data_IF_536578753537
#
_entry.id   IF_536578753537
#
_cell.length_a   1.000
_cell.length_b   1.000
_cell.length_c   1.000
_cell.angle_alpha   90.00
_cell.angle_beta   90.00
_cell.angle_gamma   90.00
#
_symmetry.space_group_name_H-M   'P 1'
#
loop_
_entity.id
_entity.type
_entity.pdbx_description
1 polymer ?
#
# COMPACT_ATOMS: atom_id res chain seq x y z
N UNK A 1 -11.02 0.28 -29.55
CA UNK A 1 -10.25 -0.68 -29.36
C UNK A 1 -9.69 -0.05 -27.90
N UNK A 2 -9.15 0.76 -27.53
CA UNK A 2 -9.14 0.97 -26.30
C UNK A 2 -10.38 0.49 -25.19
N UNK A 3 -11.58 1.33 -25.59
CA UNK A 3 -12.72 0.60 -24.24
C UNK A 3 -13.17 -0.85 -24.89
N UNK A 4 -13.13 -1.45 -26.00
CA UNK A 4 -13.11 -2.58 -26.37
C UNK A 4 -11.87 -3.55 -25.14
N UNK A 5 -11.19 -3.26 -24.87
CA UNK A 5 -10.10 -3.80 -24.21
C UNK A 5 -10.68 -3.67 -22.76
N UNK A 6 -11.22 -2.66 -22.38
CA UNK A 6 -11.50 -2.48 -21.10
C UNK A 6 -12.81 -3.14 -20.89
N UNK A 7 -14.06 -3.37 -21.52
CA UNK A 7 -15.02 -4.06 -21.70
C UNK A 7 -14.40 -5.70 -21.19
N UNK A 8 -13.49 -5.58 -22.44
CA UNK A 8 -13.47 -7.19 -22.45
C UNK A 8 -12.24 -7.78 -20.70
N UNK A 9 -12.19 -6.97 -20.19
CA UNK A 9 -11.26 -6.98 -18.89
C UNK A 9 -11.89 -7.05 -17.91
N UNK A 10 -12.97 -6.30 -18.13
CA UNK A 10 -14.40 -6.33 -17.03
C UNK A 10 -15.12 -7.20 -16.56
N UNK A 11 -15.38 -8.38 -17.74
CA UNK A 11 -15.91 -8.97 -17.23
C UNK A 11 -14.91 -10.57 -16.58
N UNK A 12 -13.50 -10.46 -17.39
CA UNK A 12 -12.52 -11.64 -16.94
C UNK A 12 -12.23 -11.28 -15.35
N UNK A 13 -11.69 -10.17 -15.14
CA UNK A 13 -10.70 -9.54 -14.17
C UNK A 13 -10.52 -10.35 -12.58
N UNK A 14 -11.81 -9.97 -12.48
CA UNK A 14 -12.27 -10.63 -10.71
C UNK A 14 -11.82 -11.72 -10.94
N UNK A 15 -12.45 -13.24 -11.48
CA UNK A 15 -11.99 -14.65 -12.02
C UNK A 15 -10.72 -14.81 -11.80
N UNK A 16 -9.71 -13.85 -12.57
CA UNK A 16 -8.93 -14.26 -13.30
C UNK A 16 -7.69 -14.13 -11.91
N UNK A 17 -7.80 -13.26 -11.26
CA UNK A 17 -7.44 -12.69 -10.23
C UNK A 17 -7.74 -13.38 -9.43
N UNK A 18 -9.12 -13.58 -8.87
CA UNK A 18 -9.10 -14.67 -7.76
C UNK A 18 -8.51 -16.08 -7.68
N UNK A 19 -8.80 -17.05 -9.15
CA UNK A 19 -7.89 -17.94 -9.65
C UNK A 19 -6.55 -18.12 -9.17
N UNK A 20 -6.00 -16.72 -9.53
CA UNK A 20 -4.55 -16.72 -9.40
C UNK A 20 -4.33 -16.94 -7.98
N UNK A 21 -4.82 -16.08 -7.50
CA UNK A 21 -4.51 -16.12 -5.67
C UNK A 21 -4.60 -17.12 -5.41
N UNK A 22 -5.58 -18.09 -5.22
CA UNK A 22 -6.09 -19.20 -4.82
C UNK A 22 -4.92 -20.29 -5.71
N UNK A 23 -4.42 -20.04 -6.51
CA UNK A 23 -2.72 -20.53 -7.24
C UNK A 23 -1.55 -20.90 -6.59
N UNK A 24 -2.07 -19.41 -5.69
CA UNK A 24 -0.06 -18.98 -4.71
C UNK A 24 -0.66 -19.63 -3.26
N UNK A 25 -2.29 -20.12 -3.08
CA UNK A 25 -2.34 -21.23 -1.72
C UNK A 25 -1.24 -22.05 -1.66
N UNK A 26 -0.61 -22.48 -0.65
CA UNK A 26 -0.12 -23.73 -0.60
C UNK A 26 -0.78 -24.76 0.64
N UNK A 27 -1.69 -25.35 -0.17
CA UNK A 27 -3.10 -25.89 0.66
C UNK A 27 -2.75 -27.10 1.44
N UNK A 28 -1.39 -28.02 1.40
CA UNK A 28 -0.60 -28.63 2.44
C UNK A 28 -0.26 -28.46 3.70
N UNK A 29 -0.09 -26.57 4.04
CA UNK A 29 0.14 -26.33 5.28
C UNK A 29 -0.80 -25.96 5.86
N UNK A 30 -2.16 -26.09 5.31
CA UNK A 30 -3.82 -25.54 5.86
C UNK A 30 -4.55 -24.39 5.23
N UNK A 31 -5.38 -23.82 5.61
CA UNK A 31 -5.90 -22.52 4.75
C UNK A 31 -5.22 -21.27 5.36
N UNK A 32 -4.89 -20.16 4.42
CA UNK A 32 -4.67 -18.58 4.71
C UNK A 32 -3.14 -18.60 4.41
N UNK A 33 -2.19 -19.53 4.05
CA UNK A 33 -0.69 -19.46 3.58
C UNK A 33 -0.42 -19.51 2.12
N UNK A 34 -0.32 -18.59 1.94
CA UNK A 34 0.01 -18.01 0.61
C UNK A 34 1.67 -17.66 0.41
N UNK A 35 2.04 -17.87 -0.98
CA UNK A 35 3.54 -18.01 -1.42
C UNK A 35 3.35 -16.28 -2.17
N UNK A 36 4.74 -15.55 -2.45
CA UNK A 36 4.55 -14.27 -3.13
C UNK A 36 4.84 -14.58 -4.20
N UNK A 37 5.01 -15.51 -4.83
CA UNK A 37 4.97 -15.84 -6.58
C UNK A 37 4.63 -17.19 -7.38
N UNK A 38 4.47 -17.69 -8.32
CA UNK A 38 4.76 -19.13 -8.62
C UNK A 38 6.34 -19.51 -8.54
N UNK A 39 7.38 -18.79 -8.72
CA UNK A 39 8.74 -19.47 -7.95
C UNK A 39 8.84 -19.37 -6.51
N UNK A 40 8.43 -19.02 -5.74
CA UNK A 40 8.51 -18.93 -4.66
C UNK A 40 7.77 -20.37 -3.72
N UNK A 41 8.65 -21.04 -2.86
CA UNK A 41 8.02 -22.41 -2.48
C UNK A 41 6.97 -22.52 -0.91
N UNK A 42 7.53 -21.71 -0.12
CA UNK A 42 7.01 -21.42 1.08
C UNK A 42 6.14 -20.52 1.28
N UNK A 43 5.15 -20.66 1.96
CA UNK A 43 4.26 -19.33 2.03
C UNK A 43 4.61 -18.52 3.24
N UNK A 44 4.66 -17.00 3.11
CA UNK A 44 5.33 -16.35 4.23
C UNK A 44 3.91 -15.07 4.82
N UNK A 45 4.27 -14.48 6.14
CA UNK A 45 3.17 -13.59 6.51
C UNK A 45 2.84 -12.39 5.53
N UNK A 46 3.38 -11.92 4.59
CA UNK A 46 3.46 -11.09 3.88
C UNK A 46 2.39 -10.91 3.04
N UNK A 47 2.66 -12.17 2.07
CA UNK A 47 1.84 -12.45 0.96
C UNK A 47 0.78 -12.95 1.39
N UNK A 48 0.55 -13.77 2.79
CA UNK A 48 -0.81 -14.19 3.39
C UNK A 48 -1.44 -13.37 3.77
N UNK A 49 -1.36 -12.13 4.12
CA UNK A 49 -1.71 -10.85 4.53
C UNK A 49 -2.18 -9.89 2.97
N UNK A 50 -1.33 -9.65 2.01
CA UNK A 50 -1.72 -9.39 1.01
C UNK A 50 -2.88 -10.33 0.49
N UNK A 51 -3.01 -11.56 0.07
CA UNK A 51 -4.28 -12.70 -0.12
C UNK A 51 -5.19 -12.27 0.30
N UNK A 52 -5.36 -11.89 1.50
CA UNK A 52 -6.71 -10.96 2.90
C UNK A 52 -6.80 -9.60 2.03
N UNK A 53 -6.21 -8.90 1.93
CA UNK A 53 -6.54 -7.45 0.97
C UNK A 53 -7.15 -7.75 -0.36
N UNK A 54 -6.47 -8.73 -1.04
CA UNK A 54 -7.32 -8.59 -2.71
C UNK A 54 -8.25 -9.31 -2.64
N UNK A 55 -8.70 -10.43 -1.66
CA UNK A 55 -9.89 -11.61 -1.84
C UNK A 55 -11.18 -10.37 -1.08
N UNK A 56 -10.67 -8.95 -0.04
CA UNK A 56 -11.32 -8.57 0.65
C UNK A 56 -12.11 -7.36 -0.59
N UNK A 57 -11.13 -7.03 -0.94
CA UNK A 57 -10.99 -6.07 -2.43
C UNK A 57 -11.98 -6.13 -3.45
N UNK A 58 -12.36 -7.84 -3.65
CA UNK A 58 -13.26 -8.83 -4.43
C UNK A 58 -14.20 -9.44 -3.97
N UNK A 59 -14.77 -8.84 -2.90
CA UNK A 59 -15.71 -9.50 -1.97
C UNK A 59 -15.70 -10.86 -1.90
N UNK A 60 -14.70 -11.57 -1.42
CA UNK A 60 -14.33 -12.82 -2.14
C UNK A 60 -14.60 -13.67 -0.59
N UNK A 61 -14.05 -12.89 0.56
CA UNK A 61 -13.89 -13.17 2.21
C UNK A 61 -15.17 -13.85 2.34
N UNK A 62 -16.30 -13.65 2.08
CA UNK A 62 -17.80 -14.20 2.49
C UNK A 62 -17.75 -15.69 2.13
N UNK A 63 -17.14 -16.40 1.45
CA UNK A 63 -17.09 -17.80 0.75
C UNK A 63 -16.15 -18.50 1.92
N UNK A 64 -15.56 -17.94 2.66
CA UNK A 64 -14.38 -18.41 3.71
C UNK A 64 -15.33 -19.93 4.56
N UNK A 65 -15.23 -20.85 4.96
CA UNK A 65 -15.81 -21.30 6.13
C UNK A 65 -15.59 -20.57 7.30
N UNK A 66 -15.78 -20.85 8.19
CA UNK A 66 -15.46 -20.59 10.15
C UNK A 66 -13.98 -21.19 10.31
N UNK A 67 -14.15 -22.34 9.91
CA UNK A 67 -12.64 -23.26 10.48
C UNK A 67 -11.22 -23.00 9.05
N UNK A 68 -11.59 -22.22 7.98
CA UNK A 68 -10.95 -21.61 7.13
C UNK A 68 -10.59 -20.67 7.36
N UNK A 69 -11.35 -19.28 7.76
CA UNK A 69 -11.02 -18.10 8.82
C UNK A 69 -10.22 -18.06 9.84
N UNK A 70 -10.43 -19.58 10.48
CA UNK A 70 -10.19 -19.39 11.67
C UNK A 70 -8.31 -19.81 11.48
N UNK A 71 -7.72 -21.00 10.52
CA UNK A 71 -6.68 -21.05 10.19
C UNK A 71 -6.36 -20.29 10.00
N UNK A 72 -6.68 -18.97 8.78
CA UNK A 72 -5.72 -17.97 8.44
C UNK A 72 -5.63 -17.10 9.72
N UNK A 73 -6.30 -16.51 10.51
CA UNK A 73 -6.23 -15.90 11.79
C UNK A 73 -5.22 -16.52 12.31
N UNK A 74 -5.07 -17.65 12.40
CA UNK A 74 -4.07 -18.45 13.58
C UNK A 74 -2.66 -18.77 13.14
N UNK A 75 -2.32 -18.12 11.38
CA UNK A 75 -1.69 -18.34 10.73
C UNK A 75 -0.67 -17.06 11.22
N UNK A 76 -1.54 -15.98 10.91
CA UNK A 76 -1.17 -14.68 10.93
C UNK A 76 -0.59 -14.46 12.38
N UNK A 77 -1.66 -14.67 13.30
CA UNK A 77 -1.17 -14.35 14.95
C UNK A 77 -0.05 -15.07 15.25
N UNK A 78 0.37 -16.05 14.84
CA UNK A 78 1.29 -17.06 14.83
C UNK A 78 3.03 -16.36 14.96
N UNK A 79 3.16 -15.21 13.61
CA UNK A 79 4.24 -14.64 13.69
C UNK A 79 4.34 -13.06 14.58
N UNK A 80 3.40 -13.53 15.72
CA UNK A 80 3.27 -11.93 16.52
C UNK A 80 4.16 -12.66 17.80
N UNK A 81 5.00 -11.88 18.04
CA UNK A 81 6.12 -11.73 19.12
C UNK A 81 5.29 -11.18 20.36
N UNK A 82 5.35 -12.37 21.38
CA UNK A 82 4.91 -11.86 22.43
C UNK A 82 5.00 -11.09 23.86
N UNK A 83 6.60 -10.84 23.38
CA UNK A 83 7.00 -9.75 24.52
C UNK A 83 7.05 -8.40 23.66
N UNK A 84 7.35 -8.22 22.72
CA UNK A 84 7.17 -6.50 22.00
C UNK A 84 5.67 -6.83 21.51
N UNK A 85 5.07 -7.56 21.19
CA UNK A 85 3.80 -7.13 20.08
C UNK A 85 4.38 -7.13 18.59
N UNK A 86 5.49 -7.13 18.36
CA UNK A 86 5.72 -7.13 16.42
C UNK A 86 4.95 -8.61 15.81
N UNK A 87 4.70 -8.37 14.71
CA UNK A 87 4.75 -9.22 13.41
C UNK A 87 6.06 -9.61 12.77
N UNK A 88 6.63 -11.09 12.83
CA UNK A 88 7.67 -11.02 12.12
C UNK A 88 7.83 -11.82 11.75
N UNK A 89 8.48 -12.58 10.45
CA UNK A 89 8.74 -13.71 10.23
C UNK A 89 10.33 -14.05 10.24
N UNK A 90 10.52 -15.43 11.31
CA UNK A 90 11.75 -16.10 11.94
C UNK A 90 12.71 -16.00 10.82
N UNK A 91 12.37 -15.84 9.12
CA UNK A 91 13.38 -16.12 8.24
C UNK A 91 13.63 -14.78 7.91
N UNK A 92 13.35 -13.54 8.62
CA UNK A 92 14.28 -12.53 8.67
C UNK A 92 15.17 -12.03 9.38
N UNK A 93 16.25 -11.39 9.15
CA UNK A 93 17.10 -11.01 10.24
C UNK A 93 17.27 -9.54 10.24
N UNK A 94 17.61 -8.59 10.59
CA UNK A 94 18.16 -6.87 10.66
C UNK A 94 19.06 -7.12 9.90
N UNK A 95 19.78 -8.13 9.28
CA UNK A 95 20.86 -7.73 8.18
C UNK A 95 20.43 -7.63 6.57
N UNK A 96 19.15 -8.21 6.69
CA UNK A 96 18.20 -8.71 5.31
C UNK A 96 18.26 -7.50 4.69
N UNK A 97 17.82 -6.36 5.36
CA UNK A 97 17.36 -5.01 5.02
C UNK A 97 18.46 -4.27 4.15
N UNK A 98 19.10 -4.75 2.87
CA UNK A 98 19.62 -4.25 2.06
C UNK A 98 19.31 -2.43 1.85
N UNK A 99 18.53 -2.56 1.68
CA UNK A 99 17.89 -1.35 1.06
C UNK A 99 17.08 -0.44 2.20
N UNK A 100 16.36 -0.95 3.37
CA UNK A 100 15.76 -0.12 4.09
C UNK A 100 15.91 -0.30 5.40
N UNK A 101 15.68 0.43 6.62
CA UNK A 101 15.84 0.62 8.25
C UNK A 101 15.09 -1.01 8.66
N UNK A 102 15.70 -1.71 9.68
CA UNK A 102 14.75 -2.86 10.43
C UNK A 102 13.75 -2.05 10.89
N UNK A 103 13.34 -1.37 11.38
CA UNK A 103 12.04 -0.80 12.14
C UNK A 103 11.11 -0.81 11.11
N UNK A 104 11.62 -0.05 9.95
CA UNK A 104 10.32 0.09 8.99
C UNK A 104 9.87 -1.06 8.79
N UNK A 105 10.99 -1.87 8.34
CA UNK A 105 10.27 -3.50 8.15
C UNK A 105 9.42 -4.09 8.86
N UNK A 106 9.95 -3.83 10.26
CA UNK A 106 8.78 -4.32 11.40
C UNK A 106 7.33 -4.08 11.63
N UNK A 107 7.36 -1.84 11.26
CA UNK A 107 6.34 -1.41 11.42
C UNK A 107 5.46 -1.92 10.19
N UNK A 108 6.24 -2.29 9.03
CA UNK A 108 5.32 -2.89 7.83
C UNK A 108 4.57 -4.27 8.17
N UNK A 109 5.04 -5.22 8.21
CA UNK A 109 5.14 -6.10 8.46
C UNK A 109 3.82 -6.60 9.62
N UNK A 110 4.03 -5.62 10.89
CA UNK A 110 2.82 -5.58 12.31
C UNK A 110 2.09 -5.10 11.39
N UNK A 111 1.76 -3.57 10.79
CA UNK A 111 0.70 -2.88 10.69
C UNK A 111 -0.11 -3.91 9.37
N UNK A 112 0.45 -4.41 8.27
CA UNK A 112 -0.54 -5.44 7.44
C UNK A 112 -1.01 -6.53 7.93
N UNK A 113 -0.35 -7.00 9.45
CA UNK A 113 -0.83 -8.26 9.43
C UNK A 113 -2.13 -7.55 10.95
N UNK A 114 -2.05 -6.59 11.59
CA UNK A 114 -3.45 -6.32 12.39
C UNK A 114 -4.37 -5.81 11.25
N UNK A 115 -4.14 -5.24 10.13
CA UNK A 115 -5.19 -5.23 8.99
C UNK A 115 -6.04 -5.82 8.42
N UNK A 116 -4.95 -7.39 8.06
CA UNK A 116 -5.44 -8.08 7.61
C UNK A 116 -6.17 -9.27 8.80
N UNK A 117 -6.17 -8.95 9.95
CA UNK A 117 -6.63 -9.60 10.93
C UNK A 117 -8.25 -8.72 11.60
N UNK A 118 -8.13 -7.85 11.55
CA UNK A 118 -9.10 -6.97 11.43
C UNK A 118 -9.95 -7.59 10.88
N UNK A 119 -9.67 -7.08 8.89
CA UNK A 119 -10.50 -7.87 8.41
C UNK A 119 -11.04 -9.34 8.24
N UNK A 120 -10.48 -10.23 8.57
CA UNK A 120 -10.89 -11.32 9.44
C UNK A 120 -11.53 -11.60 9.98
N UNK A 121 -11.47 -10.16 10.86
CA UNK A 121 -12.63 -10.29 12.20
C UNK A 121 -11.73 -10.61 13.38
N UNK A 122 -10.65 -10.26 13.30
CA UNK A 122 -9.82 -10.56 14.89
C UNK A 122 -8.77 -9.64 15.07
N UNK A 123 -8.24 -9.96 16.55
CA UNK A 123 -7.30 -9.19 16.98
C UNK A 123 -5.70 -9.56 16.79
N UNK A 124 -4.76 -8.92 17.33
CA UNK A 124 -3.81 -9.11 17.36
C UNK A 124 -3.70 -10.16 19.19
N UNK A 125 -3.18 -11.77 19.23
CA UNK A 125 -3.18 -11.90 20.43
C UNK A 125 -2.06 -11.44 21.44
N UNK A 126 -1.23 -10.48 21.60
CA UNK A 126 -0.63 -10.19 22.18
C UNK A 126 -0.58 -8.38 22.09
N UNK A 127 -0.54 -7.56 22.78
CA UNK A 127 -0.28 -5.72 22.88
C UNK A 127 0.96 -5.72 22.25
N UNK A 128 0.48 -4.78 21.58
CA UNK A 128 1.17 -4.00 20.57
C UNK A 128 2.35 -2.96 21.45
N UNK A 129 2.84 -3.80 22.71
CA UNK A 129 3.92 -2.82 23.38
C UNK A 129 4.67 -1.83 23.15
N UNK A 130 5.52 -2.26 21.87
CA UNK A 130 6.50 -1.29 21.33
C UNK A 130 6.19 0.27 21.54
N UNK A 131 4.57 0.62 21.13
CA UNK A 131 4.04 1.67 21.09
C UNK A 131 3.55 2.14 22.64
N UNK A 132 3.82 1.84 23.27
CA UNK A 132 3.90 2.33 24.81
C UNK A 132 5.07 3.29 24.93
N UNK A 133 6.35 2.91 24.25
CA UNK A 133 7.34 4.34 24.46
C UNK A 133 7.04 5.24 23.46
N UNK A 134 5.76 5.44 22.70
CA UNK A 134 5.68 6.49 21.97
C UNK A 134 3.96 6.93 22.46
N UNK A 135 3.97 6.60 23.43
CA UNK A 135 2.18 6.98 23.95
C UNK A 135 1.73 7.60 24.45
N UNK A 136 2.97 9.24 24.18
CA UNK A 136 2.61 10.52 24.73
C UNK A 136 3.12 11.30 23.91
N UNK A 137 2.35 12.91 23.46
CA UNK A 137 2.86 13.55 21.96
C UNK A 137 4.25 13.95 22.12
N UNK A 138 4.89 14.61 23.12
CA UNK A 138 6.53 14.61 23.36
C UNK A 138 7.11 13.30 22.73
N UNK A 139 6.60 12.44 23.20
CA UNK A 139 7.62 10.97 22.97
C UNK A 139 7.36 10.75 20.88
N UNK A 140 6.31 10.94 20.62
CA UNK A 140 5.71 11.10 19.10
C UNK A 140 6.56 12.10 18.64
N UNK A 141 6.55 13.40 19.02
CA UNK A 141 7.19 14.36 18.51
C UNK A 141 8.27 14.44 18.05
N UNK A 142 9.22 13.63 19.42
CA UNK A 142 10.19 13.27 19.64
C UNK A 142 10.52 12.34 18.31
N UNK A 143 10.18 11.60 18.12
CA UNK A 143 10.32 10.01 17.27
C UNK A 143 10.50 11.16 15.66
N UNK A 144 9.62 11.88 15.67
CA UNK A 144 8.59 12.28 14.44
C UNK A 144 10.11 13.50 13.71
N UNK A 145 10.76 14.19 14.65
CA UNK A 145 11.73 15.16 14.58
C UNK A 145 12.74 14.65 14.14
N UNK A 146 13.40 13.02 13.97
CA UNK A 146 14.58 12.29 14.17
C UNK A 146 14.33 11.86 12.90
N UNK A 147 13.22 11.69 11.94
CA UNK A 147 13.35 11.50 10.74
C UNK A 147 13.99 12.70 9.87
N UNK A 148 14.76 11.69 8.74
CA UNK A 148 15.83 12.16 7.82
C UNK A 148 15.31 12.05 6.25
N UNK A 149 14.38 12.98 5.77
CA UNK A 149 13.99 13.25 4.40
C UNK A 149 15.46 12.71 3.17
N UNK A 150 16.08 13.68 3.78
CA UNK A 150 17.18 13.34 3.15
C UNK A 150 18.93 12.98 3.72
N UNK A 151 19.18 11.99 3.53
CA UNK A 151 20.73 11.74 4.15
C UNK A 151 21.90 11.41 3.77
N UNK A 152 22.77 12.61 4.18
CA UNK A 152 24.30 12.22 3.69
C UNK A 152 24.97 10.87 3.93
N UNK A 153 25.45 10.37 2.13
CA UNK A 153 25.96 9.23 1.54
C UNK A 153 27.52 9.37 1.58
N UNK A 154 28.44 8.33 1.20
CA UNK A 154 29.77 8.68 0.41
C UNK A 154 28.85 8.52 -1.17
N UNK A 155 29.59 9.40 -1.70
CA UNK A 155 29.28 9.84 -2.97
C UNK A 155 27.88 10.66 -3.34
N UNK A 156 27.06 11.49 -2.35
CA UNK A 156 26.10 12.07 -2.64
C UNK A 156 25.23 12.28 -1.27
N UNK A 157 23.94 12.73 -1.67
CA UNK A 157 22.83 12.61 -0.63
C UNK A 157 21.41 11.40 -1.54
N UNK A 158 21.11 10.36 0.32
CA UNK A 158 19.97 9.47 -0.45
C UNK A 158 18.72 10.15 0.04
N UNK A 159 17.48 9.87 -0.95
CA UNK A 159 16.35 10.49 -1.22
C UNK A 159 15.88 9.46 0.03
N UNK A 160 15.40 9.99 1.13
CA UNK A 160 14.87 8.55 1.98
C UNK A 160 13.28 9.03 2.45
N UNK A 161 12.61 10.04 1.54
CA UNK A 161 11.45 10.76 1.83
C UNK A 161 10.18 9.31 1.81
N UNK A 162 10.10 8.22 0.24
CA UNK A 162 9.37 6.97 0.32
C UNK A 162 9.54 6.05 1.82
N UNK A 163 10.92 5.62 2.26
CA UNK A 163 11.08 5.15 3.20
C UNK A 163 10.36 5.54 4.81
N UNK A 164 10.71 6.47 4.80
CA UNK A 164 10.48 7.75 6.17
C UNK A 164 8.97 7.86 6.10
N UNK A 165 8.12 8.59 4.86
CA UNK A 165 6.87 8.07 4.80
C UNK A 165 6.04 6.89 5.34
N UNK A 166 6.59 5.97 4.40
CA UNK A 166 6.26 4.79 5.16
C UNK A 166 5.92 4.42 6.33
N UNK A 167 7.34 4.60 6.86
CA UNK A 167 7.02 4.45 8.10
C UNK A 167 6.78 5.47 9.20
N UNK A 168 6.25 6.35 8.79
CA UNK A 168 5.31 7.27 9.44
C UNK A 168 4.07 6.81 9.30
N UNK A 169 3.62 6.34 8.16
CA UNK A 169 2.04 5.62 8.01
C UNK A 169 1.55 4.51 8.32
N UNK A 170 2.54 3.23 8.64
CA UNK A 170 3.10 2.18 9.46
C UNK A 170 2.34 2.47 10.99
N UNK A 171 3.45 2.98 11.45
CA UNK A 171 3.42 3.82 13.09
C UNK A 171 1.74 4.26 13.09
N UNK A 172 1.36 5.56 12.28
CA UNK A 172 0.35 6.28 12.27
C UNK A 172 -0.69 5.24 12.31
N UNK A 173 -0.96 4.19 11.41
CA UNK A 173 -2.05 3.59 11.43
C UNK A 173 -2.10 2.59 12.34
N UNK A 174 -0.82 2.18 13.13
CA UNK A 174 -1.12 1.40 14.44
C UNK A 174 -1.28 1.63 15.36
N UNK A 175 -0.85 3.29 16.20
CA UNK A 175 -1.56 4.48 16.67
C UNK A 175 -2.54 4.69 16.82
N UNK A 176 -3.50 4.70 15.10
CA UNK A 176 -4.80 4.69 15.17
C UNK A 176 -5.58 3.14 15.84
N UNK A 177 -5.09 2.33 15.26
CA UNK A 177 -6.20 0.76 15.64
C UNK A 177 -5.52 0.42 17.43
N UNK A 178 -4.93 1.20 17.91
CA UNK A 178 -4.18 1.01 19.42
C UNK A 178 -5.45 1.68 20.13
N UNK A 179 -6.03 3.25 19.59
CA UNK A 179 -6.77 4.00 19.85
C UNK A 179 -8.23 3.53 19.99
N UNK A 180 -8.64 2.89 18.93
CA UNK A 180 -9.83 1.87 18.47
C UNK A 180 -10.13 0.88 19.43
N UNK A 181 -8.79 0.49 19.95
CA UNK A 181 -9.19 -0.79 20.46
C UNK A 181 -9.07 -0.42 22.32
N UNK A 182 -8.93 1.43 22.26
CA UNK A 182 -9.13 1.54 23.82
C UNK A 182 -7.81 1.65 24.61
N UNK A 183 -6.65 1.01 24.24
CA UNK A 183 -5.24 1.02 24.56
C UNK A 183 -4.18 2.51 24.51
N UNK A 184 -4.59 2.72 23.95
CA UNK A 184 -4.22 4.78 23.89
C UNK A 184 -5.02 5.58 23.63
N UNK A 185 -4.73 7.10 24.54
CA UNK A 185 -5.00 8.32 23.95
C UNK A 185 -5.30 8.71 22.88
N UNK A 186 -6.30 9.17 22.11
CA UNK A 186 -6.40 9.65 21.23
C UNK A 186 -6.05 11.08 20.60
N UNK A 187 -5.46 11.61 21.56
CA UNK A 187 -4.50 13.00 21.71
C UNK A 187 -2.94 12.68 20.90
N UNK A 188 -3.10 11.28 21.12
CA UNK A 188 -1.71 10.94 20.33
C UNK A 188 -1.85 10.66 18.49
N UNK A 189 -2.82 10.78 18.23
CA UNK A 189 -3.14 10.59 16.65
C UNK A 189 -3.34 12.02 16.51
N UNK A 190 -3.73 12.89 17.39
CA UNK A 190 -4.13 14.52 17.07
C UNK A 190 -3.00 15.37 16.86
N UNK A 191 -1.91 15.00 17.91
CA UNK A 191 -0.15 14.85 17.97
C UNK A 191 0.64 14.90 16.66
N UNK A 192 0.05 13.40 16.06
CA UNK A 192 0.31 13.16 14.80
C UNK A 192 0.46 14.12 13.54
N UNK A 193 -1.02 14.12 13.37
CA UNK A 193 -1.56 15.11 12.01
C UNK A 193 -1.14 16.88 12.72
N UNK A 194 -1.33 16.76 14.02
CA UNK A 194 -0.60 18.29 14.05
C UNK A 194 0.78 18.67 13.50
N UNK A 195 2.02 17.49 13.82
CA UNK A 195 3.36 17.45 13.33
C UNK A 195 3.00 17.66 12.05
N UNK A 196 2.24 16.66 11.25
CA UNK A 196 2.16 16.44 9.52
C UNK A 196 1.91 17.89 9.00
N UNK A 197 0.94 18.27 9.82
CA UNK A 197 0.49 19.52 9.02
C UNK A 197 1.54 20.72 8.92
N UNK A 198 2.01 21.01 9.96
CA UNK A 198 3.36 21.61 10.37
C UNK A 198 4.56 21.85 9.45
N UNK A 199 4.84 20.41 8.93
CA UNK A 199 5.94 19.97 8.10
C UNK A 199 5.43 19.77 6.82
N UNK A 200 4.25 19.60 6.17
CA UNK A 200 3.98 19.73 4.38
C UNK A 200 4.39 21.03 4.12
N UNK A 201 5.17 20.77 2.66
CA UNK A 201 5.49 21.82 1.99
C UNK A 201 4.31 22.50 0.98
N UNK A 202 4.30 23.99 1.42
CA UNK A 202 3.11 24.65 0.75
C UNK A 202 3.18 24.56 -0.74
N UNK A 203 4.10 24.87 -1.36
CA UNK A 203 4.91 24.63 -2.37
C UNK A 203 4.86 23.08 -3.69
N UNK A 204 4.42 21.96 -3.06
CA UNK A 204 4.39 21.23 -3.98
C UNK A 204 2.90 19.74 -3.04
N UNK A 205 2.64 20.28 -1.84
CA UNK A 205 1.93 19.45 -1.29
C UNK A 205 2.43 17.89 -0.63
N UNK A 206 3.95 18.18 -0.61
CA UNK A 206 4.35 16.63 -0.12
C UNK A 206 5.40 16.95 1.22
N UNK A 207 5.90 15.87 1.96
CA UNK A 207 7.01 15.98 2.73
C UNK A 207 8.22 15.53 2.50
N UNK A 208 9.08 16.55 2.36
CA UNK A 208 10.80 16.35 2.44
C UNK A 208 11.01 16.65 1.02
N UNK A 209 10.25 17.26 0.43
CA UNK A 209 10.95 18.71 -0.66
C UNK A 209 11.23 20.09 -0.39
N UNK A 210 10.86 20.56 0.88
CA UNK A 210 11.49 21.49 1.51
C UNK A 210 13.30 21.39 1.96
N UNK A 211 13.32 19.72 2.04
CA UNK A 211 14.84 18.94 2.59
C UNK A 211 15.33 18.64 1.15
N UNK A 212 15.34 19.14 0.03
CA UNK A 212 15.45 18.74 -1.09
C UNK A 212 15.16 17.06 -1.64
N UNK A 213 14.47 16.34 -1.59
CA UNK A 213 14.07 14.88 -2.25
C UNK A 213 13.49 15.82 -3.64
N UNK A 214 13.60 14.58 -3.86
CA UNK A 214 12.78 14.54 -5.56
C UNK A 214 11.13 14.83 -5.63
N UNK A 215 11.08 15.23 -6.45
CA UNK A 215 9.41 14.94 -7.11
C UNK A 215 8.52 14.24 -6.47
N UNK A 216 9.39 13.04 -7.64
CA UNK A 216 9.02 11.66 -7.10
C UNK A 216 9.08 10.73 -6.17
N UNK A 217 10.04 10.80 -5.34
CA UNK A 217 10.12 10.43 -3.93
C UNK A 217 9.48 10.91 -2.90
N UNK A 218 9.26 12.02 -3.10
CA UNK A 218 8.70 12.75 -2.14
C UNK A 218 6.86 12.41 -2.28
N UNK A 219 6.42 11.95 -3.48
CA UNK A 219 5.07 11.46 -3.77
C UNK A 219 5.07 10.43 -3.39
N UNK A 220 5.81 9.31 -3.65
CA UNK A 220 6.19 8.23 -2.80
C UNK A 220 6.21 7.74 -1.55
N UNK A 221 6.84 8.62 -0.77
CA UNK A 221 6.51 8.46 0.77
C UNK A 221 5.16 9.70 1.17
N UNK A 222 4.64 10.50 0.32
CA UNK A 222 3.67 11.56 0.53
C UNK A 222 2.59 10.53 0.73
N UNK A 223 2.41 10.07 0.04
CA UNK A 223 1.36 8.92 -0.53
C UNK A 223 0.36 8.39 0.30
N UNK A 224 1.15 7.34 1.24
CA UNK A 224 1.04 6.84 2.37
C UNK A 224 0.14 7.57 3.69
N UNK A 225 1.25 9.09 3.68
CA UNK A 225 1.10 9.63 4.99
C UNK A 225 -0.65 10.14 4.63
N UNK A 226 -1.11 10.61 3.37
CA UNK A 226 -2.25 11.27 2.97
C UNK A 226 -3.40 10.41 3.25
N UNK A 227 -2.86 8.49 3.15
CA UNK A 227 -4.01 7.61 3.57
C UNK A 227 -4.42 7.96 5.13
N UNK A 228 -3.46 8.22 5.60
CA UNK A 228 -4.17 8.26 6.92
C UNK A 228 -5.26 9.51 6.69
N UNK A 229 -5.22 10.96 6.34
CA UNK A 229 -5.63 11.93 6.50
C UNK A 229 -6.83 11.25 5.60
N UNK A 230 -6.98 10.64 5.08
CA UNK A 230 -8.23 9.91 4.09
C UNK A 230 -8.99 9.03 4.99
N UNK A 231 -8.18 8.94 6.24
CA UNK A 231 -8.98 7.17 6.84
C UNK A 231 -9.78 8.28 8.10
N UNK A 232 -8.74 9.04 8.41
CA UNK A 232 -9.23 9.88 9.54
C UNK A 232 -9.73 11.16 9.05
N UNK A 233 -9.96 11.33 7.69
CA UNK A 233 -11.60 12.39 7.51
C UNK A 233 -10.54 13.76 7.84
N UNK A 234 -9.38 13.86 7.36
CA UNK A 234 -8.90 15.16 8.10
C UNK A 234 -8.63 16.00 6.87
N UNK A 235 -8.75 17.23 7.12
CA UNK A 235 -8.44 18.48 6.13
C UNK A 235 -7.11 18.22 5.36
N UNK A 236 -6.52 18.18 4.23
CA UNK A 236 -5.96 18.08 3.29
C UNK A 236 -5.20 19.78 3.51
N UNK A 237 -3.93 19.88 3.73
CA UNK A 237 -3.43 20.64 3.33
C UNK A 237 -2.83 20.91 1.57
N UNK A 238 -3.20 22.10 1.10
CA UNK A 238 -2.60 22.35 -0.65
C UNK A 238 -2.86 21.02 -1.55
N UNK A 239 -4.14 21.23 -1.52
CA UNK A 239 -4.58 20.04 -2.16
C UNK A 239 -4.12 20.11 -3.92
N UNK A 240 -4.52 21.02 -4.29
CA UNK A 240 -4.62 21.94 -5.82
C UNK A 240 -2.81 21.75 -6.06
N UNK A 241 -1.77 21.71 -4.95
CA UNK A 241 -0.33 22.03 -5.38
C UNK A 241 -0.06 20.51 -5.44
N UNK A 242 -0.42 19.57 -4.52
CA UNK A 242 -0.27 18.16 -4.52
C UNK A 242 -0.79 17.68 -6.23
N UNK A 243 -2.15 17.84 -6.62
CA UNK A 243 -2.30 17.60 -7.86
C UNK A 243 -1.34 18.35 -8.96
N UNK A 244 -0.95 19.60 -9.22
CA UNK A 244 -0.05 20.73 -9.66
C UNK A 244 1.17 19.26 -9.46
N UNK A 245 1.80 18.76 -8.72
CA UNK A 245 2.88 18.09 -8.80
C UNK A 245 2.70 16.78 -9.46
N UNK A 246 2.14 15.90 -9.19
CA UNK A 246 1.85 14.48 -9.53
C UNK A 246 1.20 14.47 -11.08
N UNK A 247 0.69 15.50 -11.62
CA UNK A 247 0.44 15.48 -13.02
C UNK A 247 1.55 15.94 -13.74
N UNK A 248 2.82 16.65 -12.99
CA UNK A 248 4.37 16.66 -13.64
C UNK A 248 4.99 15.13 -13.95
N UNK A 249 4.57 14.40 -13.19
CA UNK A 249 5.04 13.39 -12.85
C UNK A 249 4.31 11.97 -13.86
N UNK A 250 3.84 12.44 -14.38
CA UNK A 250 2.69 11.45 -15.75
C UNK A 250 4.17 11.43 -16.77
N UNK A 251 4.28 9.83 -17.20
CA UNK A 251 5.49 9.64 -17.78
C UNK A 251 4.40 9.86 -19.40
N UNK A 252 5.79 9.43 -20.71
CA UNK A 252 4.39 9.26 -22.07
C UNK A 252 4.09 8.01 -22.17
N UNK A 253 4.93 7.21 -21.09
CA UNK A 253 3.21 5.60 -21.55
C UNK A 253 2.30 5.43 -21.14
N UNK A 254 1.97 6.79 -20.06
CA UNK A 254 0.67 6.58 -18.97
C UNK A 254 0.75 6.29 -17.73
N UNK A 255 2.17 5.84 -16.85
CA UNK A 255 2.39 5.73 -15.67
C UNK A 255 3.21 6.58 -15.06
N UNK A 256 3.80 5.74 -13.62
CA UNK A 256 4.55 7.55 -12.94
C UNK A 256 6.14 6.74 -12.76
N UNK A 257 6.23 5.83 -13.23
CA UNK A 257 7.61 5.15 -12.95
C UNK A 257 8.83 6.05 -14.10
N UNK A 258 9.99 6.97 -13.26
CA UNK A 258 10.78 8.03 -14.19
C UNK A 258 11.44 6.98 -15.12
N UNK A 259 11.13 5.68 -15.12
CA UNK A 259 12.12 4.71 -16.28
C UNK A 259 11.19 4.49 -17.52
N UNK A 260 9.66 4.44 -17.13
CA UNK A 260 8.99 3.88 -17.60
C UNK A 260 8.63 2.53 -17.41
N UNK A 261 7.87 2.10 -17.92
CA UNK A 261 7.02 0.49 -17.86
C UNK A 261 5.99 0.82 -16.38
N UNK A 262 6.00 1.71 -15.91
CA UNK A 262 5.03 1.69 -14.23
C UNK A 262 5.93 1.12 -12.99
N UNK A 263 5.60 0.99 -12.12
CA UNK A 263 6.38 0.56 -10.69
C UNK A 263 5.04 0.14 -10.65
N UNK A 264 4.53 -0.80 -9.66
CA UNK A 264 3.17 -0.85 -8.98
C UNK A 264 2.95 0.16 -7.57
N UNK A 265 3.91 0.15 -6.61
CA UNK A 265 3.78 1.27 -5.36
C UNK A 265 3.59 2.81 -6.03
N UNK A 266 4.55 3.05 -6.89
CA UNK A 266 4.40 4.47 -7.61
C UNK A 266 3.36 4.82 -8.50
N UNK A 267 2.91 3.89 -8.83
CA UNK A 267 1.89 4.28 -9.57
C UNK A 267 0.45 4.33 -9.36
N UNK A 268 0.04 3.45 -7.96
CA UNK A 268 -0.40 3.19 -6.73
C UNK A 268 -0.86 4.87 -5.74
N UNK A 269 0.63 5.00 -5.93
CA UNK A 269 0.56 6.33 -4.99
C UNK A 269 0.26 7.69 -5.76
N UNK A 270 0.37 7.77 -7.14
CA UNK A 270 0.03 8.91 -7.38
C UNK A 270 -2.08 8.87 -8.00
N UNK A 271 -2.38 7.70 -8.56
CA UNK A 271 -3.43 7.44 -8.42
C UNK A 271 -4.53 7.22 -7.30
N UNK A 272 -3.96 7.09 -6.10
CA UNK A 272 -4.69 7.44 -4.60
C UNK A 272 -4.91 8.57 -4.34
N UNK A 273 -3.60 9.36 -4.57
CA UNK A 273 -3.54 10.71 -4.53
C UNK A 273 -4.37 11.70 -5.22
N UNK A 274 -4.53 11.47 -6.62
CA UNK A 274 -5.24 12.16 -7.34
C UNK A 274 -6.74 11.81 -7.51
N UNK A 275 -7.13 10.58 -7.39
CA UNK A 275 -8.04 10.03 -6.71
C UNK A 275 -9.17 10.65 -5.21
N UNK A 276 -8.06 10.79 -4.19
CA UNK A 276 -8.38 11.51 -3.00
C UNK A 276 -8.33 12.72 -2.94
N UNK A 277 -7.58 14.08 -3.89
CA UNK A 277 -7.29 14.89 -4.02
C UNK A 277 -8.29 15.57 -4.67
N UNK A 278 -8.92 14.78 -5.96
CA UNK A 278 -10.06 15.39 -6.38
C UNK A 278 -11.64 15.50 -5.49
N UNK A 279 -11.57 14.52 -4.76
CA UNK A 279 -12.60 14.24 -3.96
C UNK A 279 -12.95 15.75 -2.89
N UNK A 280 -11.60 16.54 -3.03
CA UNK A 280 -11.59 17.76 -1.94
C UNK A 280 -10.97 18.91 -2.68
N UNK A 281 -11.26 19.03 -3.96
CA UNK A 281 -10.94 20.03 -4.77
C UNK A 281 -11.42 20.21 -6.74
N UNK A 282 -12.13 20.49 -6.82
CA UNK A 282 -12.07 20.12 -8.87
C UNK A 282 -11.03 21.20 -9.74
N UNK A 283 -9.62 21.70 -8.51
CA UNK A 283 -8.52 22.41 -9.49
C UNK A 283 -8.13 20.88 -10.35
N UNK A 284 -8.08 21.33 -11.69
CA UNK A 284 -7.46 20.67 -12.79
C UNK A 284 -8.24 19.41 -13.11
N UNK A 285 -9.50 19.04 -12.76
CA UNK A 285 -10.04 18.07 -12.68
C UNK A 285 -10.52 17.07 -14.10
N UNK A 286 -10.83 17.78 -15.15
CA UNK A 286 -10.45 17.37 -16.03
C UNK A 286 -9.11 16.70 -17.04
N UNK A 287 -7.88 17.29 -16.42
CA UNK A 287 -6.57 16.76 -16.71
C UNK A 287 -6.30 15.58 -15.62
N UNK A 288 -6.49 15.61 -14.13
CA UNK A 288 -6.67 14.50 -13.46
C UNK A 288 -7.69 13.12 -13.98
N UNK A 289 -8.80 13.17 -14.46
CA UNK A 289 -9.52 12.36 -15.19
C UNK A 289 -8.97 11.51 -16.44
N UNK A 290 -8.09 12.25 -17.50
CA UNK A 290 -7.27 12.36 -18.24
C UNK A 290 -6.27 11.78 -18.01
N UNK A 291 -5.68 11.96 -16.95
CA UNK A 291 -4.40 11.00 -16.40
C UNK A 291 -4.66 9.82 -15.78
N UNK A 292 -6.06 9.91 -14.98
CA UNK A 292 -6.06 8.34 -14.74
C UNK A 292 -6.89 7.33 -15.44
N UNK A 293 -7.37 8.07 -17.36
CA UNK A 293 -7.55 6.97 -17.74
C UNK A 293 -6.66 6.43 -18.65
N UNK A 294 -5.89 7.38 -18.83
CA UNK A 294 -3.95 7.07 -19.40
C UNK A 294 -3.50 5.80 -18.25
N UNK A 295 -3.33 5.68 -17.47
CA UNK A 295 -3.08 4.74 -16.17
C UNK A 295 -4.05 3.35 -16.94
N UNK A 296 -5.07 3.54 -16.45
CA UNK A 296 -6.05 2.22 -16.82
C UNK A 296 -5.80 1.52 -17.93
N UNK A 297 -5.55 2.55 -18.97
CA UNK A 297 -5.60 1.90 -20.83
C UNK A 297 -3.67 1.62 -20.26
N UNK A 298 -3.04 2.07 -19.89
CA UNK A 298 -1.34 1.65 -19.83
C UNK A 298 -1.17 0.43 -19.15
N UNK A 299 -2.49 0.03 -18.10
CA UNK A 299 -1.56 -1.06 -17.23
C UNK A 299 -2.16 -2.32 -18.11
N UNK A 300 -3.37 -2.87 -19.00
CA UNK A 300 -3.73 -3.25 -19.98
C UNK A 300 -2.61 -3.67 -21.06
N UNK A 301 -2.38 -2.42 -21.78
CA UNK A 301 -1.19 -1.57 -23.27
C UNK A 301 0.09 -2.47 -23.08
N UNK A 302 0.32 -2.32 -21.73
CA UNK A 302 1.78 -2.90 -21.62
C UNK A 302 1.93 -4.22 -21.17
N UNK A 303 0.37 -5.11 -21.45
CA UNK A 303 0.53 -6.52 -20.84
C UNK A 303 0.95 -6.43 -19.15
N UNK A 304 0.72 -5.72 -18.26
CA UNK A 304 1.03 -5.99 -17.04
C UNK A 304 0.29 -7.06 -16.17
N UNK A 305 -0.59 -7.24 -16.61
CA UNK A 305 -1.96 -8.27 -16.10
C UNK A 305 -1.77 -9.22 -17.18
N UNK A 306 -1.04 -10.85 -16.87
CA UNK A 306 -0.62 -11.63 -17.34
C UNK A 306 -1.68 -12.86 -17.45
N UNK A 307 -1.33 -13.75 -18.30
CA UNK A 307 -2.09 -14.95 -18.92
C UNK A 307 -2.39 -15.20 -17.69
N UNK A 308 -2.04 -15.62 -16.66
CA UNK A 308 -2.22 -16.42 -15.53
C UNK A 308 -2.93 -15.86 -14.60
N UNK A 309 -3.55 -14.54 -14.62
CA UNK A 309 -4.43 -13.68 -13.80
C UNK A 309 -3.62 -12.95 -12.90
N UNK A 310 -2.81 -12.80 -12.76
CA UNK A 310 -1.83 -11.85 -11.70
C UNK A 310 -1.32 -10.61 -12.34
N UNK A 311 -0.47 -9.96 -11.50
CA UNK A 311 0.13 -8.65 -12.52
C UNK A 311 1.54 -8.76 -12.27
N UNK A 312 2.28 -8.60 -13.04
CA UNK A 312 3.59 -8.25 -12.82
C UNK A 312 4.02 -6.68 -12.52
N UNK A 313 5.24 -6.53 -11.81
CA UNK A 313 5.46 -5.10 -11.87
C UNK A 313 5.88 -4.04 -12.67
N UNK A 314 6.90 -5.14 -13.97
CA UNK A 314 7.20 -3.85 -14.90
C UNK A 314 7.85 -4.74 -15.93
N UNK A 315 6.88 -4.84 -17.29
CA UNK A 315 7.81 -5.72 -17.74
C UNK A 315 9.07 -4.87 -18.57
N UNK A 316 9.41 -3.60 -18.67
CA UNK A 316 10.89 -3.94 -18.89
C UNK A 316 11.54 -3.81 -17.64
N UNK A 317 11.33 -4.51 -16.58
CA UNK A 317 12.18 -4.79 -15.74
C UNK A 317 13.08 -6.27 -16.20
N UNK A 318 14.48 -6.43 -15.84
CA UNK A 318 15.17 -7.22 -16.67
C UNK A 318 15.94 -8.39 -15.18
N UNK A 319 15.80 -8.00 -14.02
CA UNK A 319 16.20 -8.69 -13.30
C UNK A 319 14.85 -9.25 -12.08
N UNK A 320 15.22 -9.50 -11.14
CA UNK A 320 15.00 -10.38 -10.30
C UNK A 320 14.34 -9.07 -9.40
N UNK A 321 13.31 -9.09 -8.76
CA UNK A 321 12.77 -8.41 -7.90
C UNK A 321 12.19 -9.18 -6.70
N UNK A 322 12.82 -8.05 -5.38
CA UNK A 322 12.66 -8.72 -4.19
C UNK A 322 12.22 -7.30 -3.36
N UNK A 323 10.85 -7.48 -2.80
CA UNK A 323 10.53 -6.86 -1.86
C UNK A 323 11.15 -6.53 -0.84
N UNK A 324 11.52 -5.83 -0.33
CA UNK A 324 12.68 -5.01 0.82
C UNK A 324 14.08 -5.71 0.43
N UNK A 325 14.36 -5.93 -0.21
CA UNK A 325 15.68 -6.99 -0.29
C UNK A 325 15.73 -8.25 0.02
N UNK A 326 14.49 -9.00 0.21
CA UNK A 326 14.11 -10.73 0.94
C UNK A 326 13.88 -11.56 -0.47
N UNK A 327 14.50 -12.41 -0.24
CA UNK A 327 14.55 -13.81 -1.15
C UNK A 327 13.06 -14.17 -1.39
N UNK A 328 12.69 -14.29 -0.33
CA UNK A 328 11.49 -15.39 0.08
C UNK A 328 10.14 -14.43 -0.47
N UNK A 329 10.44 -13.36 -0.79
CA UNK A 329 9.81 -12.67 -0.91
C UNK A 329 9.66 -11.70 -2.45
N UNK A 330 10.02 -12.59 -3.51
CA UNK A 330 10.62 -12.32 -4.78
C UNK A 330 9.77 -12.73 -6.23
N UNK A 331 9.29 -12.36 -6.99
CA UNK A 331 9.42 -12.64 -8.67
C UNK A 331 10.52 -12.22 -9.59
N UNK A 332 10.10 -13.58 -10.60
CA UNK A 332 11.47 -13.28 -11.73
C UNK A 332 10.74 -12.37 -12.34
N UNK A 333 11.34 -11.49 -13.55
CA UNK A 333 10.86 -10.64 -14.57
C UNK A 333 9.76 -11.46 -15.04
N UNK A 334 8.92 -10.38 -15.07
CA UNK A 334 7.11 -10.16 -15.46
C UNK A 334 6.55 -11.40 -15.06
N UNK A 335 7.27 -12.58 -13.92
CA UNK A 335 6.11 -12.83 -13.02
C UNK A 335 5.30 -11.93 -12.08
N UNK A 336 4.34 -12.90 -12.38
CA UNK A 336 2.76 -12.66 -11.25
C UNK A 336 3.62 -12.34 -9.95
N UNK A 337 2.87 -11.20 -9.42
CA UNK A 337 3.35 -11.43 -7.82
C UNK A 337 2.42 -10.91 -6.78
N UNK A 338 2.20 -10.89 -6.06
CA UNK A 338 0.76 -10.21 -4.70
C UNK A 338 0.90 -9.71 -4.37
N UNK A 339 2.13 -8.84 -4.41
CA UNK A 339 2.39 -6.92 -4.11
C UNK A 339 1.49 -6.16 -5.30
N UNK A 340 2.44 -6.61 -6.52
CA UNK A 340 1.57 -6.48 -8.17
C UNK A 340 0.12 -6.28 -8.30
N UNK A 341 0.12 -7.46 -7.87
CA UNK A 341 -1.48 -8.24 -7.80
C UNK A 341 -2.28 -6.82 -7.48
N UNK A 342 -2.05 -6.79 -6.47
CA UNK A 342 -3.16 -6.15 -5.28
C UNK A 342 -3.07 -4.67 -5.51
N UNK A 343 -1.81 -4.20 -5.79
CA UNK A 343 -1.61 -2.71 -6.15
C UNK A 343 -1.93 -2.37 -7.42
N UNK A 344 -2.13 -3.33 -8.32
CA UNK A 344 -3.07 -2.80 -9.85
C UNK A 344 -4.41 -2.88 -9.72
N UNK A 345 -4.89 -3.85 -8.82
CA UNK A 345 -6.36 -4.21 -8.38
C UNK A 345 -6.90 -2.83 -7.85
N UNK A 346 -6.05 -2.08 -6.50
CA UNK A 346 -6.16 -0.88 -6.39
C UNK A 346 -6.67 0.27 -6.70
N UNK A 347 -5.44 0.53 -7.96
CA UNK A 347 -5.60 1.05 -8.78
C UNK A 347 -6.59 1.36 -9.71
N UNK A 348 -6.95 -0.08 -10.31
CA UNK A 348 -8.35 -0.32 -11.45
C UNK A 348 -9.41 -0.04 -10.73
N UNK A 349 -9.37 -0.19 -9.44
CA UNK A 349 -10.79 -0.02 -8.15
C UNK A 349 -10.49 1.54 -8.14
N UNK A 350 -9.82 2.18 -7.72
CA UNK A 350 -9.46 3.47 -7.24
C UNK A 350 -9.96 4.39 -8.16
N UNK A 351 -9.45 4.40 -9.79
CA UNK A 351 -9.84 4.96 -10.83
C UNK A 351 -11.42 4.34 -11.18
N UNK A 352 -11.95 3.52 -11.04
CA UNK A 352 -13.54 2.85 -11.38
C UNK A 352 -14.19 3.91 -10.22
N UNK A 353 -13.91 4.30 -9.10
CA UNK A 353 -14.53 5.22 -8.05
C UNK A 353 -14.73 6.77 -8.70
N UNK A 354 -13.65 7.36 -9.65
CA UNK A 354 -13.49 8.35 -9.63
C UNK A 354 -13.25 8.94 -11.06
N UNK A 355 -13.95 7.87 -11.79
CA UNK A 355 -14.31 8.18 -13.43
C UNK A 355 -15.05 7.03 -13.84
N UNK A 356 -15.91 7.02 -15.00
CA UNK A 356 -16.73 6.73 -15.60
C UNK A 356 -15.68 5.56 -16.48
N UNK A 357 -15.88 4.21 -16.32
CA UNK A 357 -14.96 3.28 -16.77
C UNK A 357 -16.07 1.99 -16.98
N UNK A 358 -15.25 1.18 -18.05
CA UNK A 358 -16.37 -0.30 -17.92
C UNK A 358 -15.79 -1.31 -16.56
N UNK A 359 -14.26 -0.36 -15.98
CA UNK A 359 -14.32 -1.62 -14.99
C UNK A 359 -14.73 -1.42 -13.68
N UNK A 360 -16.04 -0.98 -13.54
CA UNK A 360 -16.64 -0.34 -12.38
C UNK A 360 -17.56 -1.94 -12.42
N UNK A 361 -18.17 -2.52 -13.54
CA UNK A 361 -18.57 -3.82 -13.51
C UNK A 361 -18.07 -4.85 -12.93
N UNK A 362 -16.38 -4.89 -12.31
CA UNK A 362 -15.57 -5.70 -12.22
C UNK A 362 -16.06 -6.56 -10.61
N UNK A 363 -16.89 -5.62 -9.77
CA UNK A 363 -17.48 -5.80 -8.34
C UNK A 363 -16.66 -5.12 -7.39
N UNK A 364 -15.67 -4.36 -7.32
CA UNK A 364 -14.88 -3.82 -6.68
C UNK A 364 -15.38 -3.84 -5.24
N UNK A 365 -14.98 -3.55 -3.99
CA UNK A 365 -15.21 -3.51 -2.72
C UNK A 365 -13.87 -2.48 -1.85
N UNK A 366 -14.99 -1.06 -1.76
CA UNK A 366 -13.87 -0.37 -1.32
C UNK A 366 -14.59 -0.14 -0.06
N UNK A 367 -13.68 -0.77 1.31
CA UNK A 367 -14.51 -0.45 2.54
C UNK A 367 -14.59 0.85 2.74
N UNK A 368 -16.50 1.26 3.26
CA UNK A 368 -16.36 2.28 3.63
C UNK A 368 -16.66 2.58 4.95
N UNK A 369 -15.99 3.17 5.79
CA UNK A 369 -16.20 3.97 6.82
C UNK A 369 -17.27 5.22 6.94
N UNK A 370 -17.99 5.04 6.12
CA UNK A 370 -19.53 6.13 6.15
C UNK A 370 -19.20 6.42 4.81
N UNK A 371 -19.68 7.99 4.47
CA UNK A 371 -20.01 8.70 3.60
C UNK A 371 -19.09 8.93 2.40
N UNK A 372 -17.88 8.22 2.03
CA UNK A 372 -17.07 8.19 1.46
C UNK A 372 -16.01 7.16 0.93
N UNK A 373 -16.07 6.45 -0.11
CA UNK A 373 -14.90 5.47 -0.19
C UNK A 373 -14.26 5.38 0.64
N UNK A 374 -13.71 5.06 1.52
CA UNK A 374 -12.43 4.77 2.48
C UNK A 374 -11.05 4.38 1.81
N UNK A 375 -10.04 4.65 2.05
CA UNK A 375 -8.88 3.62 1.74
C UNK A 375 -8.80 3.07 2.78
N UNK A 376 -9.34 2.50 3.84
CA UNK A 376 -9.44 1.38 5.06
C UNK A 376 -9.39 -0.11 4.40
N UNK A 377 -8.95 -0.20 3.19
CA UNK A 377 -8.61 -1.39 2.64
C UNK A 377 -6.89 -1.05 2.71
N UNK A 378 -6.46 -0.07 2.49
CA UNK A 378 -5.07 0.00 2.65
C UNK A 378 -4.17 0.70 3.62
N UNK A 379 -5.11 1.08 4.60
CA UNK A 379 -4.55 1.03 6.27
C UNK A 379 -5.55 -0.25 7.17
#
# INVERSE_FOLDING_TARGET
>A
MHEQLLMEKALTLRGDVLEWVEAMRVPEDGYGRYRFAVSCREPDLYSSCIAVFIRDLLRDLNNLTDAQRQQWIEFIQSFQDPDTGYFIDSRVEPRDTATHSWDYLKLEMTHLSVSALDILGAFPRHPLRFLESLASAPALTKWLNQRAWVRRVEGGWDECADSEGKCIFHLGGLLISACEWGELSTDIVDALFRWLDQHVDADTGFWGTQEGCGLFNAMCGSAPIYALYFHQRRLVLYPNRAIDSILTLQQPDGLFYPRGGGMPEADFSAVMLLVGMIMRSEHRLVEVEACLRRVQYAIFAQGLHNDDGGFCANKRQRERIQHRGLEHISAHPWESDMLSTWLRCGILALISEATESPLTQVGWFIRENGEAATFAVWL
#
